data_IF_340091483367
#
_entry.id   IF_340091483367
#
_cell.length_a   1.000
_cell.length_b   1.000
_cell.length_c   1.000
_cell.angle_alpha   90.00
_cell.angle_beta   90.00
_cell.angle_gamma   90.00
#
_symmetry.space_group_name_H-M   'P 1'
#
loop_
_entity.id
_entity.type
_entity.pdbx_description
1 polymer ?
#
# COMPACT_ATOMS: atom_id res chain seq x y z
N UNK A 1 -44.49 32.94 4.43
CA UNK A 1 -43.41 31.78 3.92
C UNK A 1 -44.32 30.99 3.35
N UNK A 2 -43.73 30.54 2.41
CA UNK A 2 -44.87 29.65 0.95
C UNK A 2 -44.31 28.86 1.02
N UNK A 3 -45.47 27.33 1.33
CA UNK A 3 -44.80 26.10 1.10
C UNK A 3 -44.66 25.60 -0.44
N UNK A 4 -43.96 24.99 -0.28
CA UNK A 4 -43.41 24.05 -1.25
C UNK A 4 -43.67 22.65 -1.34
N UNK A 5 -44.60 22.29 -2.03
CA UNK A 5 -44.99 20.88 -2.12
C UNK A 5 -43.90 19.73 -2.90
N UNK A 6 -43.65 19.04 -1.46
CA UNK A 6 -42.55 17.84 -2.13
C UNK A 6 -43.14 16.38 -2.69
N UNK A 7 -42.60 16.19 -3.44
CA UNK A 7 -42.81 14.91 -4.09
C UNK A 7 -41.86 14.29 -4.19
N UNK A 8 -41.75 12.56 -3.45
CA UNK A 8 -40.48 12.16 -3.29
C UNK A 8 -40.74 11.14 -4.33
N UNK A 9 -39.67 10.70 -5.80
CA UNK A 9 -39.73 9.67 -6.54
C UNK A 9 -39.22 8.39 -6.30
N UNK A 10 -39.89 7.46 -6.20
CA UNK A 10 -39.33 5.76 -5.44
C UNK A 10 -38.42 5.17 -6.95
N UNK A 11 -37.71 5.92 -7.65
CA UNK A 11 -37.30 4.96 -8.70
C UNK A 11 -36.60 3.95 -8.35
N UNK A 12 -36.22 2.68 -9.05
CA UNK A 12 -35.46 1.34 -8.86
C UNK A 12 -33.44 2.02 -8.84
N UNK A 13 -33.47 0.73 -7.69
CA UNK A 13 -31.74 1.32 -7.44
C UNK A 13 -30.99 1.60 -8.54
N UNK A 14 -30.85 1.25 -9.95
CA UNK A 14 -30.19 1.38 -11.05
C UNK A 14 -30.23 2.50 -11.88
N UNK A 15 -31.28 3.05 -11.40
CA UNK A 15 -31.95 4.83 -12.16
C UNK A 15 -30.89 5.87 -11.53
N UNK A 16 -30.79 5.76 -10.34
CA UNK A 16 -30.29 6.86 -9.23
C UNK A 16 -29.26 7.69 -10.20
N UNK A 17 -29.38 9.01 -9.63
CA UNK A 17 -28.14 10.23 -10.32
C UNK A 17 -27.25 9.93 -8.80
N UNK A 18 -25.71 9.54 -10.04
CA UNK A 18 -24.55 9.15 -9.07
C UNK A 18 -23.86 10.63 -8.51
N UNK A 19 -23.48 10.41 -7.50
CA UNK A 19 -23.13 11.59 -6.73
C UNK A 19 -21.50 11.64 -6.28
N UNK A 20 -20.79 12.55 -6.80
CA UNK A 20 -19.06 12.36 -6.97
C UNK A 20 -18.99 13.55 -5.94
N UNK A 21 -17.79 13.33 -5.15
CA UNK A 21 -17.52 14.88 -4.79
C UNK A 21 -15.63 14.55 -4.91
N UNK A 22 -15.33 15.85 -5.21
CA UNK A 22 -13.77 15.78 -5.43
C UNK A 22 -13.13 16.79 -4.17
N UNK A 23 -12.76 16.02 -3.28
CA UNK A 23 -11.76 16.68 -2.07
C UNK A 23 -11.06 17.95 -2.16
N UNK A 24 -10.38 17.87 -3.25
CA UNK A 24 -9.64 19.33 -4.17
C UNK A 24 -10.31 20.30 -4.77
N UNK A 25 -11.39 20.24 -4.86
CA UNK A 25 -12.15 20.56 -6.06
C UNK A 25 -12.20 20.47 -7.01
N UNK A 26 -13.54 20.86 -8.27
CA UNK A 26 -13.84 20.16 -9.37
C UNK A 26 -12.42 20.09 -10.87
N UNK A 27 -12.44 19.53 -10.93
CA UNK A 27 -11.58 19.94 -12.13
C UNK A 27 -11.45 20.93 -13.67
N UNK A 28 -10.67 21.52 -13.64
CA UNK A 28 -10.56 22.63 -14.82
C UNK A 28 -11.12 22.53 -15.64
N UNK A 29 -11.22 21.03 -16.22
CA UNK A 29 -11.82 20.74 -17.46
C UNK A 29 -12.99 19.65 -17.40
N UNK A 30 -13.55 19.63 -16.51
CA UNK A 30 -15.11 18.94 -16.08
C UNK A 30 -15.51 18.43 -17.34
N UNK A 31 -15.59 19.36 -18.27
CA UNK A 31 -16.70 19.04 -19.28
C UNK A 31 -16.74 18.56 -20.64
N UNK A 32 -14.79 17.96 -20.38
CA UNK A 32 -14.25 16.94 -21.12
C UNK A 32 -14.16 15.35 -20.63
N UNK A 33 -14.07 15.39 -19.03
CA UNK A 33 -13.91 14.08 -18.44
C UNK A 33 -15.16 12.90 -18.20
N UNK A 34 -14.75 12.02 -19.11
CA UNK A 34 -15.94 10.79 -19.33
C UNK A 34 -16.04 10.16 -18.03
N UNK A 35 -16.84 9.77 -17.22
CA UNK A 35 -16.75 9.31 -16.18
C UNK A 35 -17.19 7.55 -16.49
N UNK A 36 -16.46 7.08 -16.15
CA UNK A 36 -16.75 5.29 -16.12
C UNK A 36 -17.02 4.56 -15.08
N UNK A 37 -18.47 3.79 -15.26
CA UNK A 37 -18.85 3.10 -13.60
C UNK A 37 -18.66 1.79 -13.87
N UNK A 38 -17.61 1.00 -13.26
CA UNK A 38 -17.75 -0.37 -12.60
C UNK A 38 -18.18 -0.88 -12.17
N UNK A 39 -19.30 -1.95 -12.29
CA UNK A 39 -19.82 -2.81 -11.33
C UNK A 39 -19.91 -3.83 -10.88
N UNK A 40 -18.97 -4.68 -9.95
CA UNK A 40 -18.63 -6.30 -9.62
C UNK A 40 -19.66 -6.57 -8.87
N UNK A 41 -20.45 -7.46 -9.22
CA UNK A 41 -21.13 -8.09 -7.81
C UNK A 41 -20.49 -9.22 -7.49
N UNK A 42 -20.34 -9.81 -6.20
CA UNK A 42 -19.97 -10.75 -5.56
C UNK A 42 -21.25 -11.06 -4.33
N UNK A 43 -21.74 -12.16 -5.14
CA UNK A 43 -22.61 -12.75 -3.69
C UNK A 43 -24.25 -11.62 -4.03
N UNK A 44 -24.18 -10.86 -2.87
CA UNK A 44 -24.99 -9.99 -2.33
C UNK A 44 -24.85 -8.62 -2.02
N UNK A 45 -22.74 -8.40 -2.23
CA UNK A 45 -22.58 -7.47 -2.48
C UNK A 45 -21.93 -6.52 -3.50
N UNK A 46 -22.72 -5.69 -4.17
CA UNK A 46 -22.14 -4.78 -5.16
C UNK A 46 -20.96 -3.40 -4.87
N UNK A 47 -19.76 -4.11 -5.74
CA UNK A 47 -18.76 -3.09 -5.32
C UNK A 47 -18.71 -1.97 -6.79
N UNK A 48 -19.00 -0.86 -6.71
CA UNK A 48 -18.94 -0.09 -7.67
C UNK A 48 -17.66 1.20 -7.86
N UNK A 49 -16.81 0.94 -8.72
CA UNK A 49 -15.84 1.54 -8.86
C UNK A 49 -16.00 2.31 -9.57
N UNK A 50 -16.05 3.99 -9.58
CA UNK A 50 -16.12 4.96 -10.55
C UNK A 50 -14.39 5.73 -11.17
N UNK A 51 -14.52 5.49 -12.52
CA UNK A 51 -12.99 5.69 -12.85
C UNK A 51 -12.70 7.08 -13.94
N UNK A 52 -11.74 7.93 -14.55
CA UNK A 52 -12.40 8.97 -14.58
C UNK A 52 -10.90 9.01 -15.29
N UNK A 53 -10.23 8.95 -16.73
CA UNK A 53 -8.99 9.41 -17.21
C UNK A 53 -8.94 10.73 -17.43
N UNK A 54 -8.32 11.85 -17.14
CA UNK A 54 -8.18 13.32 -17.78
C UNK A 54 -6.27 13.14 -17.81
N UNK A 55 -6.12 14.07 -18.95
CA UNK A 55 -4.73 13.49 -19.21
C UNK A 55 -3.79 13.04 -18.63
N UNK A 56 -2.75 13.47 -17.64
CA UNK A 56 -1.93 12.45 -17.02
C UNK A 56 -2.62 12.00 -15.63
N UNK A 57 -4.12 12.53 -15.07
CA UNK A 57 -4.15 12.45 -13.84
C UNK A 57 -5.72 11.13 -13.94
N UNK A 58 -5.79 10.43 -13.42
CA UNK A 58 -7.24 9.21 -13.48
C UNK A 58 -7.56 9.43 -11.51
N UNK A 59 -8.91 9.88 -12.30
CA UNK A 59 -9.72 9.95 -10.67
C UNK A 59 -10.34 8.62 -10.38
N UNK A 60 -10.15 7.85 -9.31
CA UNK A 60 -10.76 6.98 -8.98
C UNK A 60 -11.40 7.23 -7.61
N UNK A 61 -12.70 6.25 -8.01
CA UNK A 61 -14.05 6.89 -6.45
C UNK A 61 -14.61 5.19 -6.74
N UNK A 62 -14.50 4.96 -5.05
CA UNK A 62 -14.77 3.18 -4.60
C UNK A 62 -15.92 3.75 -3.70
N UNK A 63 -16.81 2.54 -3.70
CA UNK A 63 -18.20 2.54 -2.62
C UNK A 63 -17.63 1.00 -1.70
N UNK A 64 -16.38 0.29 -1.42
CA UNK A 64 -15.70 -0.54 -0.77
C UNK A 64 -14.53 0.31 0.44
N UNK A 65 -14.55 -0.91 0.86
CA UNK A 65 -13.41 -0.77 1.93
C UNK A 65 -13.28 0.21 3.29
N UNK A 66 -12.59 1.14 3.31
CA UNK A 66 -12.70 2.38 3.89
C UNK A 66 -13.90 3.25 3.81
N UNK A 67 -14.21 3.40 2.45
CA UNK A 67 -15.25 4.66 1.42
C UNK A 67 -16.98 3.32 1.20
N UNK A 68 -16.82 2.36 2.23
CA UNK A 68 -17.94 1.55 2.57
C UNK A 68 -19.10 2.16 2.54
N UNK A 69 -20.28 2.22 1.15
CA UNK A 69 -21.49 3.02 1.72
C UNK A 69 -22.21 2.90 2.66
N UNK A 70 -21.87 1.76 3.61
CA UNK A 70 -22.75 0.92 5.00
C UNK A 70 -22.04 1.57 5.73
N UNK A 71 -20.53 2.49 5.73
CA UNK A 71 -20.37 2.58 6.94
C UNK A 71 -20.63 4.33 7.40
N UNK A 72 -21.05 5.07 5.90
CA UNK A 72 -21.95 6.34 6.29
C UNK A 72 -22.90 6.25 6.81
N UNK A 73 -23.70 7.11 7.75
CA UNK A 73 -24.27 7.31 8.83
C UNK A 73 -25.64 8.38 8.13
N UNK A 74 -24.78 9.39 6.73
CA UNK A 74 -25.69 9.89 6.13
C UNK A 74 -26.42 9.21 4.93
N UNK A 75 -28.02 9.67 4.39
CA UNK A 75 -28.56 9.52 3.64
C UNK A 75 -28.56 10.49 2.36
N UNK A 76 -28.38 10.05 1.61
CA UNK A 76 -28.59 11.66 0.43
C UNK A 76 -29.64 11.51 -0.80
N UNK A 77 -29.86 12.66 -0.56
CA UNK A 77 -31.11 12.91 -2.08
C UNK A 77 -30.79 13.76 -2.96
N UNK A 78 -30.94 13.98 -4.33
CA UNK A 78 -30.58 15.32 -4.86
C UNK A 78 -32.64 15.94 -5.31
N UNK A 79 -32.09 17.06 -4.44
CA UNK A 79 -33.47 17.78 -4.81
C UNK A 79 -33.89 18.64 -5.82
N UNK A 80 -34.49 18.41 -7.22
CA UNK A 80 -34.97 19.44 -8.06
C UNK A 80 -35.94 20.15 -8.02
N UNK A 81 -35.56 21.79 -7.92
CA UNK A 81 -36.32 22.55 -7.63
C UNK A 81 -37.44 23.15 -8.70
N UNK A 82 -38.31 23.46 -9.04
CA UNK A 82 -38.81 23.93 -10.26
C UNK A 82 -39.69 25.28 -10.04
N UNK A 83 -38.43 26.34 -10.08
CA UNK A 83 -39.37 28.05 -9.14
C UNK A 83 -40.58 27.95 -10.10
N UNK A 84 -41.06 27.72 -11.54
CA UNK A 84 -42.51 27.91 -11.99
C UNK A 84 -43.37 27.59 -11.42
N UNK A 85 -43.55 26.07 -10.96
CA UNK A 85 -44.46 25.38 -10.11
C UNK A 85 -44.32 25.15 -8.94
N UNK A 86 -43.26 25.93 -8.06
CA UNK A 86 -42.75 25.81 -6.78
C UNK A 86 -42.87 24.41 -6.18
N UNK A 87 -42.77 23.75 -6.87
CA UNK A 87 -42.64 21.82 -6.54
C UNK A 87 -40.97 21.57 -6.62
N UNK A 88 -40.62 20.43 -5.62
CA UNK A 88 -39.71 19.88 -5.10
C UNK A 88 -39.70 18.90 -5.59
N UNK A 89 -38.99 18.10 -6.53
CA UNK A 89 -39.00 16.68 -6.88
C UNK A 89 -37.67 16.03 -6.31
N UNK A 90 -37.65 15.31 -5.52
CA UNK A 90 -36.53 14.41 -4.26
C UNK A 90 -36.56 13.12 -4.75
N UNK A 91 -35.16 13.10 -5.81
CA UNK A 91 -34.55 11.79 -6.54
C UNK A 91 -33.41 11.34 -5.05
N UNK A 92 -34.31 10.15 -4.85
CA UNK A 92 -32.91 9.43 -4.01
C UNK A 92 -31.72 9.06 -4.56
N UNK A 93 -30.63 9.25 -3.90
CA UNK A 93 -29.56 8.86 -4.26
C UNK A 93 -28.75 7.42 -3.92
N UNK A 94 -27.99 7.32 -4.47
CA UNK A 94 -26.89 6.14 -3.42
C UNK A 94 -25.98 7.17 -2.61
N UNK A 95 -25.07 6.94 -1.91
CA UNK A 95 -24.22 7.38 -1.28
C UNK A 95 -23.10 8.11 -2.09
N UNK A 96 -21.83 9.00 -1.41
CA UNK A 96 -20.94 9.88 -2.25
C UNK A 96 -20.07 9.08 -2.48
N UNK A 97 -19.27 9.35 -3.49
CA UNK A 97 -18.33 8.40 -4.22
C UNK A 97 -17.27 9.94 -4.46
N UNK A 98 -16.26 9.04 -3.61
CA UNK A 98 -15.31 10.23 -3.45
C UNK A 98 -13.94 9.98 -4.55
N UNK A 99 -13.67 10.90 -5.05
CA UNK A 99 -13.02 11.21 -6.09
C UNK A 99 -11.66 11.11 -5.80
N UNK A 100 -10.67 10.10 -5.88
CA UNK A 100 -8.89 10.72 -5.53
C UNK A 100 -8.63 10.89 -6.90
N UNK A 101 -7.99 11.88 -6.98
CA UNK A 101 -6.62 11.71 -8.06
C UNK A 101 -5.62 10.84 -8.06
N UNK A 102 -5.47 10.24 -8.83
CA UNK A 102 -4.62 9.08 -9.17
C UNK A 102 -3.29 9.44 -10.13
N UNK A 103 -2.16 10.68 -10.19
CA UNK A 103 -1.27 10.44 -10.92
C UNK A 103 -0.74 9.27 -11.35
N UNK A 104 -0.76 9.00 -12.68
CA UNK A 104 0.43 7.84 -13.27
C UNK A 104 1.67 8.34 -12.88
N UNK A 105 2.37 8.05 -11.67
CA UNK A 105 3.56 8.23 -11.56
C UNK A 105 4.36 7.52 -11.80
N UNK A 106 5.33 7.68 -13.06
CA UNK A 106 6.16 6.76 -13.47
C UNK A 106 6.58 5.92 -12.41
N UNK A 107 6.08 4.65 -12.58
CA UNK A 107 6.56 3.30 -11.87
C UNK A 107 7.75 3.89 -10.47
N UNK A 108 7.63 3.99 -9.28
CA UNK A 108 8.71 4.10 -8.17
C UNK A 108 8.98 2.25 -8.65
N UNK A 109 10.26 2.31 -9.48
CA UNK A 109 11.31 1.29 -9.08
C UNK A 109 10.72 0.53 -8.27
N UNK A 110 10.15 -0.72 -8.04
CA UNK A 110 10.13 -1.63 -7.18
C UNK A 110 11.35 -0.80 -5.77
N UNK A 111 11.44 -0.51 -4.74
CA UNK A 111 13.10 -0.71 -3.74
C UNK A 111 13.18 -2.09 -4.03
N UNK A 112 13.88 -2.66 -4.74
CA UNK A 112 13.95 -3.97 -4.71
C UNK A 112 16.05 -3.73 -4.41
N UNK A 113 16.16 -3.01 -2.84
CA UNK A 113 16.86 -3.39 -1.85
C UNK A 113 18.06 -4.36 -2.75
N UNK A 114 18.69 -3.96 -3.30
CA UNK A 114 19.86 -5.31 -3.51
C UNK A 114 20.59 -5.85 -2.44
N UNK A 115 20.14 -5.14 -1.24
CA UNK A 115 21.00 -5.18 0.43
C UNK A 115 20.32 -6.48 0.54
N UNK A 116 21.22 -8.00 1.06
CA UNK A 116 20.98 -9.12 1.22
C UNK A 116 20.25 -9.55 2.54
N UNK A 117 19.78 -9.86 2.70
CA UNK A 117 18.39 -10.21 4.32
C UNK A 117 19.57 -9.84 5.80
N UNK A 118 20.62 -10.08 5.77
CA UNK A 118 21.59 -9.47 6.86
C UNK A 118 21.96 -8.50 6.62
N UNK A 119 22.02 -7.58 5.70
CA UNK A 119 22.28 -6.29 5.74
C UNK A 119 21.16 -5.40 6.22
N UNK A 120 20.39 -5.90 5.45
CA UNK A 120 18.44 -5.47 5.72
C UNK A 120 18.43 -5.32 7.48
N UNK A 121 18.50 -6.36 7.92
CA UNK A 121 18.23 -7.11 9.22
C UNK A 121 19.61 -5.83 10.13
N UNK A 122 20.34 -5.46 9.88
CA UNK A 122 21.39 -4.99 10.24
C UNK A 122 20.77 -3.41 9.96
N UNK A 123 20.62 -3.04 9.03
CA UNK A 123 20.56 -1.38 9.15
C UNK A 123 19.38 -1.13 9.89
N UNK A 124 18.32 -1.75 9.93
CA UNK A 124 17.04 -1.92 10.61
C UNK A 124 17.26 -1.98 12.37
N UNK A 125 18.81 -2.60 12.88
CA UNK A 125 18.57 -2.61 13.70
C UNK A 125 19.41 -1.79 14.47
N UNK A 126 20.63 -0.94 13.51
CA UNK A 126 21.32 0.25 13.85
C UNK A 126 20.34 1.50 13.94
N UNK A 127 18.98 1.76 12.80
CA UNK A 127 18.32 2.90 12.97
C UNK A 127 17.11 2.13 13.70
N UNK A 128 16.42 1.83 14.09
CA UNK A 128 15.39 1.55 15.14
C UNK A 128 15.73 0.49 16.75
N UNK A 129 16.66 -0.63 16.33
CA UNK A 129 16.76 -1.51 17.57
C UNK A 129 17.17 -0.88 18.58
N UNK A 130 17.07 -1.73 19.87
CA UNK A 130 17.12 -1.18 20.81
C UNK A 130 18.95 -1.20 21.30
N UNK A 131 19.33 -0.32 22.50
CA UNK A 131 20.96 -0.11 22.72
C UNK A 131 21.27 -1.81 22.99
N UNK A 132 20.66 -2.56 23.28
CA UNK A 132 21.11 -3.73 23.92
C UNK A 132 20.67 -4.93 22.59
N UNK A 133 20.09 -4.48 21.85
CA UNK A 133 20.22 -5.25 20.24
C UNK A 133 21.43 -4.83 19.64
N UNK A 134 21.66 -3.82 19.26
CA UNK A 134 22.92 -3.03 18.78
C UNK A 134 24.27 -3.21 19.85
N UNK A 135 24.24 -3.39 20.61
CA UNK A 135 25.11 -4.44 20.92
C UNK A 135 25.58 -5.53 20.69
N UNK A 136 24.42 -6.20 20.70
CA UNK A 136 24.54 -7.88 20.14
C UNK A 136 24.81 -7.98 19.11
N UNK A 137 24.60 -6.86 18.16
CA UNK A 137 25.00 -7.10 16.95
C UNK A 137 26.38 -7.02 16.60
N UNK A 138 26.93 -5.64 17.11
CA UNK A 138 28.19 -5.07 17.22
C UNK A 138 28.93 -6.87 17.87
N UNK A 139 28.47 -7.17 18.75
CA UNK A 139 29.34 -8.66 19.23
C UNK A 139 29.38 -9.69 18.28
N UNK A 140 28.22 -9.92 17.59
CA UNK A 140 28.61 -11.12 16.68
C UNK A 140 29.27 -10.25 15.41
N UNK A 141 29.85 -9.28 14.84
CA UNK A 141 30.23 -8.60 13.80
C UNK A 141 31.80 -8.79 14.51
N UNK A 142 31.92 -8.14 16.12
CA UNK A 142 33.31 -8.99 16.04
C UNK A 142 34.17 -10.07 15.92
N UNK A 143 32.65 -10.90 16.73
CA UNK A 143 33.27 -12.46 16.62
C UNK A 143 33.12 -13.08 15.15
N UNK A 144 33.14 -12.16 14.12
CA UNK A 144 33.09 -12.93 13.09
C UNK A 144 34.73 -12.16 12.63
N UNK A 145 35.67 -13.48 12.20
CA UNK A 145 37.06 -13.53 11.66
C UNK A 145 36.85 -12.67 10.01
N UNK A 146 36.90 -11.54 9.64
CA UNK A 146 37.26 -11.22 8.65
C UNK A 146 38.93 -10.47 8.28
N UNK A 147 38.90 -11.37 7.51
CA UNK A 147 40.49 -9.61 6.62
C UNK A 147 40.37 -8.33 7.04
N UNK A 148 39.44 -8.12 7.42
CA UNK A 148 39.34 -6.53 7.28
C UNK A 148 39.03 -6.57 9.09
N UNK A 149 39.26 -7.10 9.49
CA UNK A 149 38.80 -7.17 11.60
C UNK A 149 39.96 -7.66 12.21
N UNK A 150 40.84 -8.26 11.45
CA UNK A 150 42.19 -8.31 12.01
C UNK A 150 43.11 -7.72 11.90
N UNK A 151 44.09 -7.15 12.52
CA UNK A 151 45.22 -6.56 12.84
C UNK A 151 46.16 -7.18 12.39
N UNK A 152 46.90 -6.51 11.06
CA UNK A 152 47.55 -7.87 10.62
C UNK A 152 47.68 -8.96 9.65
N UNK A 153 45.91 -9.04 9.28
CA UNK A 153 45.51 -10.08 8.28
C UNK A 153 46.39 -10.31 6.97
N UNK A 154 46.79 -8.92 6.43
CA UNK A 154 47.03 -8.73 4.98
C UNK A 154 48.75 -9.68 4.78
N UNK A 155 49.20 -9.95 6.51
CA UNK A 155 50.62 -10.18 6.96
C UNK A 155 50.05 -12.11 6.55
N UNK A 156 49.23 -12.44 7.62
CA UNK A 156 49.04 -14.02 7.89
C UNK A 156 48.40 -14.52 5.96
N UNK A 157 47.47 -13.63 5.18
CA UNK A 157 47.55 -14.10 3.89
C UNK A 157 48.55 -14.26 3.20
N UNK A 158 49.96 -13.67 3.38
CA UNK A 158 50.73 -13.76 2.50
C UNK A 158 51.36 -14.68 3.04
N UNK A 159 51.69 -15.10 4.60
CA UNK A 159 52.27 -15.99 5.09
C UNK A 159 51.95 -17.76 4.28
N UNK A 160 50.61 -17.62 4.48
CA UNK A 160 49.65 -18.87 4.18
C UNK A 160 49.07 -18.97 2.58
N UNK A 161 49.84 -18.01 1.70
CA UNK A 161 50.15 -18.23 0.05
C UNK A 161 51.19 -18.65 -0.51
N UNK A 162 52.16 -18.55 0.67
CA UNK A 162 53.18 -18.98 0.34
C UNK A 162 53.66 -20.40 0.76
N UNK A 163 52.80 -21.30 1.66
CA UNK A 163 52.77 -22.11 2.10
C UNK A 163 52.15 -23.46 1.79
N UNK A 164 51.87 -23.00 0.04
CA UNK A 164 51.22 -24.41 -0.58
C UNK A 164 52.20 -25.03 -1.37
N UNK A 165 52.86 -25.98 -1.62
CA UNK A 165 52.56 -27.53 -2.53
C UNK A 165 52.45 -28.51 -1.54
N UNK A 166 51.22 -28.99 -2.27
CA UNK A 166 50.28 -30.31 -1.30
C UNK A 166 51.25 -31.36 -1.01
N UNK A 167 51.24 -32.34 -0.15
CA UNK A 167 50.57 -33.89 -0.83
C UNK A 167 49.13 -34.32 -0.15
N UNK A 168 48.14 -35.03 -1.33
CA UNK A 168 47.09 -35.50 -0.83
C UNK A 168 47.24 -36.65 0.13
N UNK A 169 46.50 -37.07 0.97
CA UNK A 169 46.17 -38.18 2.00
C UNK A 169 44.92 -37.97 3.08
N UNK A 170 43.86 -38.85 2.25
CA UNK A 170 42.70 -39.30 3.38
C UNK A 170 42.14 -38.76 4.32
N UNK A 171 40.55 -39.39 3.95
CA UNK A 171 39.66 -38.76 4.31
C UNK A 171 39.00 -39.86 5.79
N UNK A 172 38.95 -38.53 6.89
CA UNK A 172 38.31 -39.17 8.09
C UNK A 172 37.61 -38.27 9.25
N UNK A 173 36.51 -38.94 9.37
CA UNK A 173 35.14 -37.94 9.50
C UNK A 173 35.12 -36.93 10.12
N UNK A 174 33.91 -36.19 10.07
CA UNK A 174 32.91 -34.89 10.69
C UNK A 174 32.41 -35.36 11.49
N UNK A 175 32.33 -35.18 12.89
CA UNK A 175 32.21 -35.49 14.27
C UNK A 175 31.22 -34.23 14.21
N UNK A 176 29.59 -34.22 14.05
CA UNK A 176 28.99 -33.57 13.97
C UNK A 176 28.36 -33.69 15.94
N UNK A 177 28.79 -32.48 16.05
CA UNK A 177 28.26 -32.12 17.73
C UNK A 177 27.15 -31.64 17.61
N UNK A 178 25.79 -32.70 18.18
CA UNK A 178 24.69 -32.18 18.44
C UNK A 178 24.74 -31.67 20.01
N UNK A 179 24.80 -30.39 20.36
CA UNK A 179 24.65 -29.94 21.69
C UNK A 179 23.01 -29.51 21.86
N UNK A 180 22.20 -30.29 21.71
CA UNK A 180 20.84 -29.76 22.28
C UNK A 180 21.06 -28.97 23.72
N UNK A 181 20.97 -27.46 23.60
CA UNK A 181 20.47 -26.82 24.98
C UNK A 181 19.32 -26.62 25.16
N UNK A 182 18.32 -27.43 26.24
CA UNK A 182 17.79 -28.09 26.11
C UNK A 182 16.61 -26.33 27.16
N UNK A 183 16.09 -26.05 27.00
CA UNK A 183 14.60 -24.67 27.38
C UNK A 183 14.11 -25.27 28.31
N UNK A 184 14.83 -24.21 29.78
CA UNK A 184 14.02 -24.04 30.83
C UNK A 184 13.46 -22.67 30.88
#
# INVERSE_FOLDING_TARGET
MTDAKISVNSQQSQDFPLLVSFPQGIPVHSEEMSLLVGRKHSGKTTKTLITSSFDKVTYKGNDYGDNNAKKDSCRYAVGIYDEKTKKMKLVKTDHIFVMKPHIETREVAPRNSTMNYAERRQSLTDEFGSRKKKRALQAEKSNTILTENISGAKSIQNILSVQSPMPKTDAVPTTENKNKRARK
#
